data_IF_101529672550
#
_entry.id   IF_101529672550
#
_cell.length_a   1.000
_cell.length_b   1.000
_cell.length_c   1.000
_cell.angle_alpha   90.00
_cell.angle_beta   90.00
_cell.angle_gamma   90.00
#
_symmetry.space_group_name_H-M   'P 1'
#
loop_
_entity.id
_entity.type
_entity.pdbx_description
1 polymer ?
#
# COMPACT_ATOMS: atom_id res chain seq x y z
N UNK A 1 -3.08 -16.78 -11.95
CA UNK A 1 -4.64 -16.21 -11.46
C UNK A 1 -4.25 -15.64 -10.34
N UNK A 2 -5.29 -14.38 -9.98
CA UNK A 2 -5.00 -13.75 -9.31
C UNK A 2 -5.78 -14.30 -7.70
N UNK A 3 -5.11 -13.90 -6.19
CA UNK A 3 -5.18 -14.87 -5.54
C UNK A 3 -6.85 -14.12 -5.05
N UNK A 4 -7.63 -15.03 -4.49
CA UNK A 4 -9.14 -14.62 -4.79
C UNK A 4 -9.11 -13.56 -2.92
N UNK A 5 -10.05 -12.97 -2.41
CA UNK A 5 -10.65 -11.60 -1.53
C UNK A 5 -9.66 -12.52 -0.24
N UNK A 6 -10.90 -14.27 -0.34
CA UNK A 6 -10.38 -14.40 1.11
C UNK A 6 -9.30 -15.06 1.28
N UNK A 7 -8.34 -15.66 0.65
CA UNK A 7 -7.17 -15.92 0.37
C UNK A 7 -6.53 -14.71 0.67
N UNK A 8 -6.17 -13.87 0.38
CA UNK A 8 -5.16 -12.98 0.85
C UNK A 8 -6.07 -12.01 2.62
N UNK A 9 -7.28 -11.62 2.83
CA UNK A 9 -7.68 -11.90 3.89
C UNK A 9 -7.25 -12.72 4.80
N UNK A 10 -7.42 -14.32 4.80
CA UNK A 10 -6.79 -15.19 5.53
C UNK A 10 -5.25 -14.53 5.79
N UNK A 11 -4.14 -14.77 4.90
CA UNK A 11 -2.96 -14.58 4.88
C UNK A 11 -2.49 -13.14 5.57
N UNK A 12 -2.96 -12.25 5.39
CA UNK A 12 -2.82 -10.94 6.17
C UNK A 12 -3.68 -11.20 8.00
N UNK A 13 -4.66 -11.80 8.19
CA UNK A 13 -5.02 -12.50 9.30
C UNK A 13 -3.97 -13.27 9.99
N UNK A 14 -3.17 -14.19 9.51
CA UNK A 14 -2.30 -15.25 9.94
C UNK A 14 -0.96 -14.23 10.17
N UNK A 15 -0.54 -13.37 9.43
CA UNK A 15 0.22 -12.22 9.66
C UNK A 15 0.19 -11.14 10.71
N UNK A 16 -0.81 -10.79 10.83
CA UNK A 16 -1.65 -10.37 12.26
C UNK A 16 -1.36 -11.16 13.50
N UNK A 17 -1.06 -12.40 13.58
CA UNK A 17 -1.63 -13.26 14.61
C UNK A 17 -0.47 -14.25 14.30
N UNK A 18 1.42 -13.44 14.12
CA UNK A 18 2.26 -14.57 14.56
C UNK A 18 2.27 -15.26 16.03
N UNK A 19 2.73 -16.34 16.37
CA UNK A 19 2.96 -16.83 17.76
C UNK A 19 4.45 -15.97 17.79
N UNK A 20 4.45 -15.06 18.14
CA UNK A 20 5.56 -14.18 18.47
C UNK A 20 5.41 -14.00 20.44
N UNK A 21 6.49 -14.24 20.99
CA UNK A 21 6.64 -14.13 22.34
C UNK A 21 6.69 -12.62 22.75
N UNK A 22 5.91 -12.61 24.03
CA UNK A 22 6.06 -11.31 24.38
C UNK A 22 6.40 -10.89 25.87
N UNK A 23 7.38 -9.88 26.48
CA UNK A 23 7.60 -9.78 27.70
C UNK A 23 7.67 -8.07 27.84
N UNK A 24 7.37 -8.23 29.31
CA UNK A 24 6.88 -6.74 29.75
C UNK A 24 8.20 -5.34 29.18
N UNK A 25 9.41 -5.91 29.46
CA UNK A 25 10.29 -5.35 29.48
C UNK A 25 10.70 -4.85 27.39
N UNK A 26 10.80 -5.76 26.96
CA UNK A 26 10.57 -5.80 25.74
C UNK A 26 9.58 -5.78 24.43
N UNK A 27 8.24 -5.77 24.86
CA UNK A 27 7.42 -5.82 24.38
C UNK A 27 7.12 -7.46 23.34
N UNK A 28 7.06 -7.50 22.19
CA UNK A 28 6.42 -8.56 21.39
C UNK A 28 7.90 -8.79 20.21
N UNK A 29 8.60 -10.12 20.70
CA UNK A 29 9.83 -10.36 20.00
C UNK A 29 9.27 -10.12 18.39
N UNK A 30 10.58 -9.09 17.88
CA UNK A 30 10.53 -9.04 16.49
C UNK A 30 11.18 -9.98 15.27
N UNK A 31 11.87 -11.03 15.99
CA UNK A 31 12.31 -11.84 14.93
C UNK A 31 11.36 -12.65 13.59
N UNK A 32 10.18 -13.06 13.73
CA UNK A 32 9.68 -13.63 12.52
C UNK A 32 9.02 -12.85 12.29
N UNK A 33 8.35 -11.38 11.93
CA UNK A 33 8.02 -10.27 11.16
C UNK A 33 8.97 -9.70 10.64
N UNK A 34 10.65 -9.69 11.77
CA UNK A 34 11.86 -9.41 10.45
C UNK A 34 12.07 -10.33 9.82
N UNK A 35 11.86 -11.43 9.73
CA UNK A 35 12.29 -12.31 8.60
C UNK A 35 11.40 -12.40 7.51
N UNK A 36 9.82 -12.12 7.90
CA UNK A 36 9.02 -12.24 6.86
C UNK A 36 9.46 -10.61 5.73
N UNK A 37 9.52 -9.43 6.45
CA UNK A 37 9.74 -8.21 5.57
C UNK A 37 11.18 -8.57 5.10
N UNK A 38 12.07 -9.46 5.35
CA UNK A 38 13.20 -9.56 4.62
C UNK A 38 13.23 -10.52 3.19
N UNK A 39 11.98 -11.30 3.33
CA UNK A 39 11.74 -12.56 2.36
C UNK A 39 10.92 -11.56 1.31
N UNK A 40 9.87 -10.63 1.95
CA UNK A 40 8.74 -9.94 1.45
C UNK A 40 10.16 -8.64 0.01
N UNK A 41 10.96 -8.13 1.13
CA UNK A 41 12.50 -7.83 -0.15
C UNK A 41 12.88 -8.50 -1.15
N UNK A 42 13.14 -9.66 -0.81
CA UNK A 42 13.86 -10.53 -1.67
C UNK A 42 12.71 -11.03 -2.63
N UNK A 43 11.80 -10.90 -2.01
CA UNK A 43 10.81 -11.27 -3.70
C UNK A 43 9.99 -9.91 -4.83
N UNK A 44 10.27 -8.88 -3.60
CA UNK A 44 9.99 -7.91 -4.60
C UNK A 44 12.05 -7.59 -5.13
N UNK A 45 12.83 -7.56 -5.31
CA UNK A 45 13.80 -7.47 -5.84
C UNK A 45 14.10 -8.94 -6.87
N UNK A 46 13.32 -9.79 -6.93
CA UNK A 46 13.42 -10.92 -8.07
C UNK A 46 13.96 -11.85 -7.79
N UNK A 47 14.76 -12.03 -6.05
CA UNK A 47 16.34 -12.50 -5.57
C UNK A 47 15.11 -14.00 -5.15
N UNK A 48 14.03 -14.28 -5.09
CA UNK A 48 12.86 -15.17 -4.48
C UNK A 48 12.19 -15.46 -5.64
N UNK A 49 11.64 -16.16 -6.70
CA UNK A 49 11.11 -16.16 -7.78
C UNK A 49 10.32 -17.69 -7.83
N UNK A 50 10.78 -18.12 -6.53
CA UNK A 50 9.47 -19.16 -6.64
C UNK A 50 9.45 -19.49 -5.12
N UNK A 51 8.59 -21.12 -4.81
CA UNK A 51 8.48 -20.61 -3.52
C UNK A 51 9.54 -21.09 -2.47
N UNK A 52 10.66 -21.12 -2.77
CA UNK A 52 11.87 -21.49 -1.96
C UNK A 52 12.74 -20.44 -1.35
N UNK A 53 12.55 -20.83 0.07
CA UNK A 53 13.27 -19.51 0.67
C UNK A 53 15.07 -20.96 1.50
N UNK A 54 15.63 -20.14 0.38
CA UNK A 54 16.82 -20.71 1.38
C UNK A 54 17.67 -19.92 1.75
N UNK A 55 18.46 -20.54 3.30
CA UNK A 55 19.15 -19.97 4.48
C UNK A 55 20.56 -19.52 3.82
N UNK A 56 20.64 -18.26 3.22
CA UNK A 56 21.68 -18.15 2.49
C UNK A 56 22.02 -16.52 3.43
N UNK A 57 23.65 -16.20 2.94
CA UNK A 57 23.92 -15.08 3.30
C UNK A 57 23.44 -13.90 3.08
N UNK A 58 22.52 -13.61 1.55
CA UNK A 58 21.63 -12.49 1.40
C UNK A 58 20.25 -12.44 1.93
N UNK A 59 19.65 -13.15 2.44
CA UNK A 59 18.66 -13.48 3.69
C UNK A 59 19.47 -13.25 4.91
N UNK A 60 20.37 -13.14 5.11
CA UNK A 60 20.79 -13.17 6.69
C UNK A 60 21.04 -11.84 6.95
N UNK A 61 21.62 -10.90 5.49
CA UNK A 61 22.20 -9.72 5.42
C UNK A 61 21.11 -8.82 5.28
N UNK A 62 19.94 -9.27 4.66
CA UNK A 62 18.62 -8.66 4.40
C UNK A 62 17.96 -8.32 5.93
N UNK A 63 18.06 -9.14 7.06
CA UNK A 63 17.73 -9.71 8.42
C UNK A 63 18.20 -9.04 9.01
N UNK A 64 19.68 -8.90 8.81
CA UNK A 64 20.68 -8.01 10.09
C UNK A 64 19.93 -6.06 9.62
N UNK A 65 20.27 -5.86 8.33
CA UNK A 65 19.67 -4.72 8.07
C UNK A 65 18.25 -4.23 8.91
N UNK A 66 17.29 -5.12 9.08
CA UNK A 66 16.17 -4.62 10.00
C UNK A 66 16.44 -4.70 11.11
N UNK A 67 17.17 -5.66 11.72
CA UNK A 67 17.61 -5.60 13.29
C UNK A 67 18.47 -4.93 13.69
N UNK A 68 19.03 -3.89 12.64
CA UNK A 68 19.33 -2.53 13.53
C UNK A 68 18.92 -1.72 13.59
N UNK A 69 17.46 -1.56 13.37
CA UNK A 69 16.36 -0.85 13.23
C UNK A 69 15.69 -0.99 15.11
N UNK A 70 15.55 -1.83 15.85
CA UNK A 70 15.28 -2.33 16.96
C UNK A 70 16.56 -2.84 17.95
N UNK A 71 17.83 -2.99 17.58
CA UNK A 71 18.91 -2.97 18.39
C UNK A 71 18.81 -2.10 19.80
N UNK A 72 18.30 -0.98 20.25
CA UNK A 72 17.79 -0.53 21.46
C UNK A 72 16.86 -1.17 22.25
N UNK A 73 16.23 -1.96 21.80
CA UNK A 73 15.05 -2.68 22.43
C UNK A 73 15.51 -3.84 22.68
N UNK A 74 16.18 -4.62 21.98
CA UNK A 74 16.51 -5.99 21.47
C UNK A 74 18.10 -6.21 22.50
N UNK A 75 19.31 -5.54 22.36
CA UNK A 75 20.36 -5.65 22.73
C UNK A 75 20.99 -6.44 22.41
N UNK A 76 21.16 -7.76 21.72
CA UNK A 76 21.65 -8.99 21.36
C UNK A 76 21.61 -9.30 19.99
N UNK A 77 23.02 -9.91 19.87
CA UNK A 77 23.02 -10.37 18.30
C UNK A 77 21.46 -11.45 17.99
N UNK A 78 20.92 -11.33 16.67
CA UNK A 78 19.82 -12.25 16.34
C UNK A 78 20.60 -13.69 16.00
N UNK A 79 19.93 -14.19 16.47
CA UNK A 79 19.68 -16.05 16.47
C UNK A 79 18.49 -15.88 14.85
N UNK A 80 19.24 -15.97 13.75
CA UNK A 80 18.32 -15.53 12.38
C UNK A 80 17.64 -17.15 12.06
N UNK A 81 18.37 -18.05 12.88
CA UNK A 81 18.20 -19.61 12.27
C UNK A 81 16.39 -19.94 13.19
N UNK A 82 16.48 -19.19 14.68
CA UNK A 82 15.53 -19.24 15.06
C UNK A 82 14.15 -18.57 14.31
N UNK A 83 14.10 -17.67 13.98
CA UNK A 83 12.74 -17.32 12.86
C UNK A 83 12.57 -18.22 11.99
N UNK A 84 13.76 -18.39 10.99
CA UNK A 84 13.61 -19.28 10.19
C UNK A 84 13.08 -20.50 10.10
N UNK A 85 13.42 -21.05 11.05
CA UNK A 85 12.82 -22.84 11.41
C UNK A 85 11.27 -22.55 12.16
N UNK A 86 11.29 -21.47 12.59
CA UNK A 86 9.89 -21.08 14.33
C UNK A 86 8.80 -20.54 12.87
N UNK A 87 8.93 -19.79 11.86
CA UNK A 87 7.90 -19.56 10.85
C UNK A 87 6.93 -20.95 10.60
N UNK A 88 7.77 -22.32 10.60
CA UNK A 88 6.90 -23.47 9.82
C UNK A 88 6.59 -24.26 10.93
N UNK A 89 6.60 -23.90 11.97
CA UNK A 89 5.41 -24.36 13.20
C UNK A 89 4.22 -24.23 13.18
N UNK A 90 3.35 -25.31 13.66
CA UNK A 90 2.19 -25.48 13.47
C UNK A 90 0.71 -24.77 13.71
N UNK A 91 1.67 -23.51 14.50
CA UNK A 91 0.86 -22.29 14.71
C UNK A 91 0.75 -21.43 13.67
N UNK A 92 2.00 -21.24 12.63
CA UNK A 92 2.13 -19.83 11.76
C UNK A 92 2.16 -20.99 10.99
N UNK A 93 2.61 -22.13 10.49
CA UNK A 93 2.15 -22.72 8.94
C UNK A 93 2.48 -21.53 7.76
N UNK A 94 3.44 -20.51 7.92
CA UNK A 94 3.86 -19.95 6.85
C UNK A 94 4.59 -20.95 5.38
N UNK A 95 5.39 -21.64 5.99
CA UNK A 95 6.22 -22.56 5.38
C UNK A 95 6.43 -24.21 5.65
N UNK A 96 6.89 -24.74 5.13
CA UNK A 96 7.25 -26.11 5.35
C UNK A 96 9.10 -25.99 5.27
N UNK A 97 9.51 -26.88 6.23
CA UNK A 97 11.19 -26.69 6.35
C UNK A 97 11.52 -27.91 6.13
N UNK A 98 13.20 -28.06 5.12
CA UNK A 98 13.16 -28.79 4.78
C UNK A 98 14.98 -28.84 5.24
N UNK A 99 15.70 -29.98 5.84
CA UNK A 99 17.12 -29.88 5.41
C UNK A 99 17.84 -29.78 4.18
N UNK A 100 19.32 -29.87 4.51
CA UNK A 100 20.33 -30.20 2.96
C UNK A 100 19.71 -31.24 2.29
N UNK A 101 19.29 -31.98 2.67
CA UNK A 101 19.39 -33.55 1.65
C UNK A 101 17.34 -33.02 1.29
N UNK A 102 16.73 -32.45 1.59
CA UNK A 102 15.36 -32.18 1.28
C UNK A 102 14.43 -32.80 1.75
N UNK A 103 14.66 -33.52 2.87
CA UNK A 103 14.30 -34.32 4.16
C UNK A 103 13.18 -32.81 5.44
N UNK A 104 12.04 -33.09 5.47
CA UNK A 104 11.72 -32.50 6.41
C UNK A 104 11.94 -32.24 7.56
N UNK A 105 11.94 -30.89 8.22
CA UNK A 105 13.71 -30.82 8.92
C UNK A 105 11.96 -30.11 10.57
N UNK A 106 12.33 -30.24 11.75
CA UNK A 106 12.14 -29.62 12.44
C UNK A 106 12.95 -29.05 13.30
N UNK A 107 13.92 -28.85 13.25
CA UNK A 107 15.40 -28.73 14.34
C UNK A 107 15.58 -27.06 13.38
N UNK A 108 16.18 -25.94 14.23
CA UNK A 108 16.61 -25.00 13.72
C UNK A 108 18.25 -25.20 12.81
N UNK A 109 18.82 -26.04 13.69
CA UNK A 109 20.06 -26.55 13.46
C UNK A 109 20.63 -27.49 12.04
N UNK A 110 19.17 -27.77 11.69
CA UNK A 110 19.07 -28.71 10.30
C UNK A 110 18.37 -28.00 8.79
N UNK A 111 17.37 -27.21 9.61
CA UNK A 111 16.55 -25.96 8.64
C UNK A 111 17.75 -25.52 7.91
N UNK A 112 17.83 -25.63 6.12
CA UNK A 112 18.24 -25.05 5.03
C UNK A 112 17.38 -24.55 4.35
N UNK A 113 16.41 -25.17 3.75
CA UNK A 113 15.29 -24.53 3.01
C UNK A 113 13.83 -24.56 3.15
N UNK A 114 13.30 -23.49 3.43
CA UNK A 114 11.96 -23.52 3.47
C UNK A 114 11.04 -23.47 2.14
N UNK A 115 9.80 -23.73 2.28
CA UNK A 115 8.85 -23.59 1.03
C UNK A 115 7.60 -22.54 0.94
N UNK A 116 7.05 -21.86 0.98
CA UNK A 116 6.37 -21.20 1.16
C UNK A 116 5.30 -21.70 1.17
N UNK A 117 4.02 -21.62 1.96
CA UNK A 117 2.78 -21.70 1.19
C UNK A 117 2.25 -21.53 0.09
N UNK A 118 1.98 -22.14 -1.23
CA UNK A 118 1.72 -21.35 -2.55
C UNK A 118 0.84 -20.53 -2.53
N UNK A 119 -0.36 -20.52 -1.85
CA UNK A 119 -0.93 -19.09 -2.06
C UNK A 119 -0.69 -18.05 -1.21
N UNK A 120 0.09 -18.22 -0.15
CA UNK A 120 0.70 -17.52 0.09
C UNK A 120 1.84 -16.62 -0.62
N UNK A 121 2.68 -17.23 -1.33
CA UNK A 121 3.93 -16.52 -2.44
C UNK A 121 2.86 -16.66 -3.47
N UNK A 122 2.06 -16.66 -4.02
CA UNK A 122 0.63 -16.13 -5.30
C UNK A 122 0.41 -14.84 -4.71
N UNK A 123 -0.23 -14.61 -3.31
CA UNK A 123 -0.66 -13.47 -2.91
C UNK A 123 0.76 -12.40 -2.98
N UNK A 124 1.54 -12.37 -2.67
CA UNK A 124 3.13 -12.15 -2.67
C UNK A 124 3.30 -12.00 -3.87
N UNK A 125 3.31 -12.03 -4.95
CA UNK A 125 3.22 -11.90 -6.49
C UNK A 125 2.68 -10.24 -6.30
N UNK A 126 1.45 -9.85 -5.95
CA UNK A 126 0.73 -8.90 -6.20
C UNK A 126 1.62 -7.69 -5.00
N UNK A 127 1.80 -6.86 -5.61
CA UNK A 127 2.45 -5.53 -4.67
C UNK A 127 2.28 -5.05 -3.86
N UNK A 128 0.82 -4.76 -4.07
CA UNK A 128 -0.46 -4.18 -3.35
C UNK A 128 -0.38 -5.26 -1.81
N UNK A 129 -0.57 -6.40 -1.74
CA UNK A 129 -0.78 -7.51 -1.40
C UNK A 129 0.76 -7.08 -0.42
N UNK A 130 1.92 -7.23 -1.04
CA UNK A 130 2.84 -7.04 -0.14
C UNK A 130 3.19 -5.91 0.67
N UNK A 131 2.59 -4.66 0.33
CA UNK A 131 2.55 -3.70 1.03
C UNK A 131 1.72 -3.89 2.57
N UNK A 132 0.52 -4.43 1.95
CA UNK A 132 -0.62 -4.77 2.81
C UNK A 132 0.21 -5.48 4.28
N UNK A 133 1.23 -6.31 3.79
CA UNK A 133 1.39 -7.82 4.42
C UNK A 133 2.59 -6.79 5.17
N UNK A 134 3.55 -5.90 4.91
CA UNK A 134 4.31 -5.40 5.77
C UNK A 134 4.09 -4.36 6.81
N UNK A 135 2.74 -3.45 6.30
CA UNK A 135 1.87 -2.64 7.21
C UNK A 135 1.56 -3.05 8.30
N UNK A 136 0.49 -4.39 8.32
CA UNK A 136 0.03 -5.43 9.48
C UNK A 136 1.01 -5.47 9.90
N UNK A 137 2.18 -5.79 9.80
CA UNK A 137 3.31 -6.65 10.37
C UNK A 137 4.02 -5.32 11.38
N UNK A 138 4.10 -3.99 10.45
CA UNK A 138 4.87 -2.98 11.23
C UNK A 138 3.65 -2.50 12.47
N UNK A 139 2.45 -2.65 12.18
CA UNK A 139 1.90 -2.28 13.02
C UNK A 139 1.46 -3.32 14.65
N UNK A 140 1.47 -4.36 14.34
CA UNK A 140 1.51 -5.31 15.10
C UNK A 140 2.20 -5.53 16.09
N UNK A 141 4.00 -5.41 15.52
CA UNK A 141 5.04 -6.36 16.04
C UNK A 141 5.84 -5.09 16.71
N UNK A 142 5.58 -3.80 16.42
CA UNK A 142 6.55 -2.58 16.50
C UNK A 142 6.33 -1.52 17.19
N UNK A 143 6.86 -0.35 18.23
CA UNK A 143 6.73 0.35 18.95
C UNK A 143 6.40 1.44 17.67
N UNK A 144 5.80 2.37 18.16
CA UNK A 144 5.96 4.07 17.21
C UNK A 144 7.03 4.28 16.93
N UNK A 145 8.44 4.66 17.57
CA UNK A 145 9.31 4.69 17.08
C UNK A 145 10.05 4.33 16.11
N UNK A 146 10.11 2.21 16.04
CA UNK A 146 10.12 1.34 15.14
C UNK A 146 9.65 1.34 14.23
N UNK A 147 7.70 1.83 13.77
CA UNK A 147 7.03 1.65 13.09
C UNK A 147 8.01 2.76 11.83
N UNK A 148 7.97 3.97 12.55
CA UNK A 148 8.62 5.07 11.26
C UNK A 148 9.86 4.72 11.38
N UNK A 149 10.99 4.56 11.58
CA UNK A 149 11.65 3.88 11.04
C UNK A 149 11.95 2.84 10.16
N UNK A 150 11.06 1.47 10.20
CA UNK A 150 10.99 0.69 9.36
C UNK A 150 10.13 1.26 8.29
N UNK A 151 9.09 2.06 7.92
CA UNK A 151 8.82 2.83 6.93
C UNK A 151 9.66 3.32 6.36
N UNK A 152 10.36 4.25 6.55
CA UNK A 152 11.39 4.58 6.00
C UNK A 152 12.79 4.09 5.03
N UNK A 153 12.60 2.91 5.98
CA UNK A 153 13.67 2.26 5.28
C UNK A 153 13.17 1.54 3.99
N UNK A 154 11.57 1.40 4.16
CA UNK A 154 10.77 0.42 3.04
C UNK A 154 10.29 1.25 1.89
N UNK A 155 10.79 2.88 2.24
CA UNK A 155 9.90 4.28 0.98
C UNK A 155 8.45 4.11 1.51
N UNK A 156 7.33 3.95 2.58
CA UNK A 156 6.67 3.33 3.48
C UNK A 156 6.01 4.70 3.24
N UNK A 157 4.69 5.12 3.03
CA UNK A 157 4.20 6.48 4.23
C UNK A 157 4.32 6.00 4.96
N UNK A 158 4.53 6.47 5.85
CA UNK A 158 4.47 6.08 7.45
C UNK A 158 2.81 6.47 7.94
N UNK A 159 2.44 5.48 8.31
CA UNK A 159 0.42 5.32 8.70
C UNK A 159 0.45 6.27 9.51
N UNK A 160 -0.94 7.03 9.59
CA UNK A 160 -1.02 8.04 11.27
C UNK A 160 -1.31 7.38 12.16
N UNK A 161 -1.70 7.73 13.41
CA UNK A 161 -1.51 6.69 14.57
C UNK A 161 -3.10 6.13 14.71
N UNK A 162 -3.89 6.40 13.54
CA UNK A 162 -5.62 5.64 13.77
C UNK A 162 -5.56 5.05 12.69
N UNK A 163 -4.79 4.95 11.59
CA UNK A 163 -3.97 3.98 10.54
C UNK A 163 -3.77 2.93 10.63
N UNK A 164 -2.35 3.14 11.61
CA UNK A 164 -1.66 1.87 12.25
C UNK A 164 -2.38 1.31 13.32
N UNK A 165 -3.15 2.10 14.33
CA UNK A 165 -4.48 1.09 15.01
C UNK A 165 -5.25 0.10 14.76
N UNK A 166 -5.94 0.45 13.09
CA UNK A 166 -6.66 0.02 12.67
C UNK A 166 -5.83 -1.40 11.83
N UNK A 167 -4.32 -0.92 11.86
CA UNK A 167 -3.56 -2.56 11.20
C UNK A 167 -3.63 -3.56 12.81
N UNK A 168 -3.75 -2.75 13.94
CA UNK A 168 -4.07 -3.78 14.78
C UNK A 168 -5.24 -4.61 15.36
N UNK A 169 -5.89 -4.78 14.79
CA UNK A 169 -6.73 -5.15 14.88
C UNK A 169 -7.29 -6.72 14.79
N UNK A 170 -8.46 -6.84 15.21
CA UNK A 170 -8.58 -8.58 14.71
C UNK A 170 -9.53 -8.96 13.88
N UNK A 171 -9.65 -9.72 12.78
CA UNK A 171 -10.36 -10.02 11.23
C UNK A 171 -11.13 -9.53 10.96
N UNK A 172 -12.93 -9.25 11.78
CA UNK A 172 -13.83 -8.42 11.17
C UNK A 172 -13.37 -6.82 11.24
N UNK A 173 -12.35 -6.10 11.99
CA UNK A 173 -12.35 -4.74 12.21
C UNK A 173 -11.27 -4.65 10.64
N UNK A 174 -10.12 -5.53 10.58
CA UNK A 174 -9.37 -5.84 9.50
C UNK A 174 -9.72 -5.46 7.87
N UNK A 175 -11.17 -6.34 8.22
CA UNK A 175 -12.26 -6.47 6.75
C UNK A 175 -12.45 -4.58 6.43
N UNK A 176 -12.38 -3.62 7.65
CA UNK A 176 -12.91 -2.22 7.76
C UNK A 176 -11.42 -1.61 7.22
N UNK A 177 -10.78 -2.16 8.00
CA UNK A 177 -9.15 -1.46 7.93
C UNK A 177 -8.24 -1.56 6.17
N UNK A 178 -8.92 -2.58 6.11
CA UNK A 178 -8.36 -2.92 4.47
C UNK A 178 -9.18 -1.51 3.49
N UNK A 179 -10.28 -1.34 4.09
CA UNK A 179 -11.06 0.00 3.19
C UNK A 179 -9.83 0.94 3.36
N UNK A 180 -9.57 1.22 4.51
CA UNK A 180 -8.38 2.21 5.05
C UNK A 180 -8.00 2.68 4.52
N UNK A 181 -6.40 1.23 4.66
CA UNK A 181 -5.29 1.16 3.99
C UNK A 181 -5.24 0.97 2.25
N UNK A 182 -6.20 0.66 1.44
CA UNK A 182 -6.39 1.09 -0.05
C UNK A 182 -6.62 2.42 -0.50
N UNK A 183 -7.39 3.09 0.57
CA UNK A 183 -7.43 4.63 0.09
C UNK A 183 -6.66 5.02 0.54
N UNK A 184 -5.88 4.89 1.93
CA UNK A 184 -4.15 5.75 1.87
C UNK A 184 -3.48 5.85 0.89
N UNK A 185 -3.14 4.59 0.41
CA UNK A 185 -2.56 3.79 -0.92
C UNK A 185 -2.92 4.79 -2.53
N UNK A 186 -4.33 4.93 -2.53
CA UNK A 186 -5.10 5.18 -3.63
C UNK A 186 -4.15 7.10 -3.48
N UNK A 187 -5.03 7.26 -2.56
CA UNK A 187 -4.52 8.91 -2.23
C UNK A 187 -3.25 9.00 -2.58
N UNK A 188 -1.87 8.41 -1.84
CA UNK A 188 -0.64 8.43 -2.36
C UNK A 188 -0.19 8.33 -3.86
N UNK A 189 -0.34 6.81 -4.22
CA UNK A 189 -0.28 6.96 -5.80
C UNK A 189 -0.72 7.98 -6.48
N UNK A 190 -2.06 8.34 -6.36
CA UNK A 190 -2.63 9.08 -7.42
C UNK A 190 -1.85 10.97 -6.96
N UNK A 191 -1.96 11.44 -6.07
CA UNK A 191 -1.03 12.68 -5.46
C UNK A 191 0.50 12.83 -5.59
N UNK A 192 0.69 12.17 -5.64
CA UNK A 192 2.55 11.73 -6.33
C UNK A 192 2.58 11.99 -7.67
N UNK A 193 1.63 10.67 -8.04
CA UNK A 193 1.85 10.14 -9.77
C UNK A 193 1.83 11.68 -10.61
N UNK A 194 0.42 12.78 -9.74
CA UNK A 194 0.34 14.09 -10.71
C UNK A 194 1.27 14.78 -9.95
N UNK A 195 2.44 14.98 -9.63
CA UNK A 195 3.66 15.33 -8.49
C UNK A 195 2.78 16.72 -7.67
N UNK A 196 1.98 16.01 -7.34
CA UNK A 196 1.26 16.72 -6.05
C UNK A 196 0.40 18.58 -6.99
N UNK A 197 0.06 17.99 -7.94
CA UNK A 197 -0.03 18.85 -8.85
C UNK A 197 -1.89 19.17 -9.17
N UNK A 198 -2.76 20.08 -9.25
CA UNK A 198 -4.03 19.58 -8.91
C UNK A 198 -4.50 19.74 -10.92
N UNK A 199 -5.35 18.49 -11.62
CA UNK A 199 -5.08 18.24 -12.82
C UNK A 199 -6.50 19.16 -13.24
N UNK A 200 -7.08 20.06 -12.72
CA UNK A 200 -8.44 21.49 -13.13
C UNK A 200 -7.50 22.34 -13.59
N UNK A 201 -6.62 22.72 -12.45
CA UNK A 201 -6.28 24.53 -12.85
C UNK A 201 -4.69 24.02 -12.90
N UNK A 202 -4.43 22.98 -12.28
CA UNK A 202 -2.45 23.22 -12.79
C UNK A 202 -2.14 23.87 -11.57
N UNK A 203 -2.91 24.09 -10.31
CA UNK A 203 -2.18 24.77 -8.87
C UNK A 203 -1.78 23.53 -8.24
N UNK A 204 -0.34 24.03 -7.68
CA UNK A 204 0.48 23.17 -7.10
C UNK A 204 0.51 24.00 -5.35
N UNK A 205 0.52 23.50 -4.71
CA UNK A 205 0.94 24.28 -3.33
C UNK A 205 1.60 22.89 -2.63
N UNK A 206 2.64 22.76 -1.77
CA UNK A 206 3.28 22.12 -1.04
C UNK A 206 4.05 23.03 0.14
N UNK A 207 3.93 22.26 1.10
CA UNK A 207 4.94 22.71 2.61
C UNK A 207 5.65 21.54 3.10
N UNK A 208 6.35 22.03 4.14
CA UNK A 208 6.98 20.96 4.37
C UNK A 208 5.79 19.79 5.72
N UNK A 209 4.78 20.27 5.71
CA UNK A 209 3.48 19.69 6.67
C UNK A 209 2.43 18.47 5.53
N UNK A 210 2.83 19.23 3.80
CA UNK A 210 2.17 18.35 2.93
C UNK A 210 1.45 19.37 2.22
N UNK A 211 0.53 18.77 1.15
CA UNK A 211 0.29 19.61 -0.19
C UNK A 211 -1.35 19.84 -0.12
N UNK A 212 -2.07 21.02 -0.99
CA UNK A 212 -3.54 20.95 -1.32
C UNK A 212 -4.30 20.31 -1.68
N UNK A 213 -3.72 19.10 -2.92
CA UNK A 213 -4.52 18.36 -3.55
C UNK A 213 -4.60 17.12 -3.24
N UNK A 214 -5.94 16.67 -3.18
CA UNK A 214 -6.49 15.50 -2.91
C UNK A 214 -6.50 14.73 -3.83
N UNK A 215 -7.12 13.05 -3.80
CA UNK A 215 -7.35 11.86 -5.08
C UNK A 215 -8.56 12.04 -4.61
N UNK A 216 -9.00 12.23 -5.71
CA UNK A 216 -10.45 12.15 -6.37
C UNK A 216 -10.82 10.60 -6.88
N UNK A 217 -11.39 9.85 -6.68
CA UNK A 217 -12.19 8.47 -7.89
C UNK A 217 -12.90 9.12 -8.63
N UNK A 218 -12.31 8.68 -10.19
CA UNK A 218 -13.08 9.32 -11.01
C UNK A 218 -14.12 7.91 -11.84
N UNK A 219 -14.49 6.70 -11.71
CA UNK A 219 -14.99 6.16 -11.26
C UNK A 219 -15.32 6.14 -9.68
N UNK A 220 -17.02 5.98 -8.97
CA UNK A 220 -16.44 6.54 -7.58
C UNK A 220 -16.20 4.92 -6.95
N UNK A 221 -15.52 4.81 -5.88
CA UNK A 221 -15.05 3.43 -5.57
C UNK A 221 -16.23 2.45 -4.66
N UNK A 222 -17.33 3.44 -4.46
CA UNK A 222 -18.17 2.73 -4.02
C UNK A 222 -19.25 1.97 -4.74
N UNK A 223 -19.00 2.17 -6.13
CA UNK A 223 -20.09 1.54 -7.40
C UNK A 223 -18.65 0.78 -8.05
N UNK A 224 -17.85 0.42 -8.15
CA UNK A 224 -16.48 0.19 -9.01
C UNK A 224 -15.81 -0.70 -7.84
N UNK A 225 -15.48 -0.54 -7.06
CA UNK A 225 -14.57 -1.27 -5.81
C UNK A 225 -12.96 -1.25 -6.10
N UNK A 226 -12.58 -0.25 -7.41
CA UNK A 226 -11.33 0.17 -8.02
C UNK A 226 -10.74 0.99 -8.15
N UNK A 227 -9.37 0.90 -6.76
CA UNK A 227 -8.28 1.60 -6.07
C UNK A 227 -7.10 2.02 -6.99
N UNK A 228 -7.36 1.17 -9.04
CA UNK A 228 -6.28 1.92 -9.19
C UNK A 228 -5.89 2.95 -10.00
N UNK A 229 -4.86 3.56 -9.54
CA UNK A 229 -4.47 5.19 -9.71
C UNK A 229 -4.70 5.84 -10.73
N UNK A 230 -4.80 4.95 -11.64
CA UNK A 230 -5.46 5.57 -12.95
C UNK A 230 -7.21 5.68 -13.06
N UNK A 231 -7.98 5.28 -12.12
CA UNK A 231 -9.31 6.25 -12.00
C UNK A 231 -9.26 6.93 -10.74
N UNK A 232 -7.82 7.81 -10.72
CA UNK A 232 -7.87 8.67 -10.05
C UNK A 232 -7.37 9.89 -10.98
N UNK A 233 -7.99 11.35 -9.92
CA UNK A 233 -7.44 12.78 -10.50
C UNK A 233 -6.61 13.44 -9.35
N UNK A 234 -5.54 14.43 -9.38
CA UNK A 234 -5.32 14.87 -8.08
C UNK A 234 -5.85 16.23 -8.10
N UNK A 235 -6.58 16.68 -7.32
CA UNK A 235 -7.38 17.92 -7.54
C UNK A 235 -7.33 18.90 -5.94
N UNK A 236 -7.23 20.03 -6.29
CA UNK A 236 -7.85 21.01 -5.09
C UNK A 236 -9.22 20.69 -4.37
N UNK A 237 -9.32 20.70 -3.05
CA UNK A 237 -10.42 20.38 -2.27
C UNK A 237 -12.08 20.96 -3.41
N UNK A 238 -11.62 22.20 -3.71
CA UNK A 238 -12.98 22.83 -4.31
C UNK A 238 -12.79 22.53 -5.84
N UNK A 239 -11.82 21.72 -6.27
CA UNK A 239 -12.15 20.96 -7.87
C UNK A 239 -12.75 19.57 -7.52
N UNK A 240 -12.42 19.00 -6.98
CA UNK A 240 -12.62 17.53 -5.65
C UNK A 240 -14.13 17.71 -5.49
N UNK A 241 -14.67 19.19 -5.20
CA UNK A 241 -15.98 18.64 -4.65
C UNK A 241 -16.82 19.28 -5.57
N UNK A 242 -16.29 20.19 -6.38
CA UNK A 242 -17.05 19.92 -8.00
C UNK A 242 -17.34 19.44 -9.04
N UNK A 243 -16.29 17.95 -8.98
CA UNK A 243 -15.98 17.12 -9.84
C UNK A 243 -17.30 16.05 -9.42
N UNK A 244 -17.07 16.01 -7.56
CA UNK A 244 -18.37 15.10 -7.48
C UNK A 244 -19.81 15.33 -7.46
N UNK A 245 -19.94 17.03 -7.03
CA UNK A 245 -21.05 17.42 -7.50
C UNK A 245 -22.04 17.68 -9.20
N UNK A 246 -20.47 17.17 -9.82
CA UNK A 246 -21.03 16.85 -11.45
C UNK A 246 -20.86 18.02 -12.14
N UNK A 247 -20.37 19.35 -11.55
CA UNK A 247 -20.10 20.83 -12.09
C UNK A 247 -19.75 20.20 -13.39
N UNK A 248 -18.15 19.89 -13.48
CA UNK A 248 -17.29 19.18 -14.38
C UNK A 248 -17.12 17.46 -14.56
N UNK A 249 -16.13 17.62 -15.40
CA UNK A 249 -16.23 16.51 -16.31
C UNK A 249 -14.74 16.35 -17.02
N UNK A 250 -14.75 15.15 -17.76
CA UNK A 250 -13.74 15.36 -19.01
C UNK A 250 -14.04 13.87 -20.02
N UNK A 251 -13.24 14.56 -21.11
CA UNK A 251 -13.64 13.70 -22.52
C UNK A 251 -12.46 13.72 -22.89
N UNK A 252 -11.90 12.29 -23.26
CA UNK A 252 -11.04 12.14 -24.41
C UNK A 252 -10.95 13.08 -26.32
N UNK A 253 -9.71 13.41 -26.55
CA UNK A 253 -9.95 13.76 -27.73
C UNK A 253 -9.07 14.07 -28.27
N UNK A 254 -8.51 13.09 -28.99
CA UNK A 254 -7.28 12.57 -29.82
C UNK A 254 -6.24 12.28 -28.34
N UNK A 255 -5.15 12.82 -28.87
CA UNK A 255 -4.40 12.60 -27.24
C UNK A 255 -4.71 13.37 -26.05
N UNK A 256 -5.45 14.39 -26.11
CA UNK A 256 -5.68 15.45 -25.10
C UNK A 256 -7.00 14.70 -24.39
N UNK A 257 -7.32 14.92 -23.12
CA UNK A 257 -8.14 14.77 -22.23
C UNK A 257 -8.75 16.19 -22.11
N UNK A 258 -10.17 16.74 -22.63
CA UNK A 258 -10.48 18.21 -22.07
C UNK A 258 -11.40 18.20 -21.34
N UNK A 259 -11.66 19.49 -20.75
CA UNK A 259 -12.50 19.18 -19.48
C UNK A 259 -13.74 19.51 -20.14
N UNK A 260 -15.00 19.34 -19.95
CA UNK A 260 -16.52 19.67 -19.94
C UNK A 260 -17.27 20.36 -18.95
N UNK A 261 -17.65 21.18 -19.38
CA UNK A 261 -18.21 22.25 -17.14
C UNK A 261 -19.44 22.21 -17.80
N UNK A 262 -20.12 21.85 -16.97
CA UNK A 262 -22.11 22.13 -17.04
C UNK A 262 -22.36 23.18 -16.78
N UNK A 263 -22.10 24.10 -17.91
CA UNK A 263 -22.67 25.29 -17.99
C UNK A 263 -23.90 25.59 -18.16
N UNK A 264 -24.92 26.35 -17.16
CA UNK A 264 -26.30 26.63 -16.78
C UNK A 264 -27.07 25.22 -16.02
N UNK A 265 -25.78 24.71 -15.53
CA UNK A 265 -26.12 24.04 -14.01
C UNK A 265 -26.00 25.00 -13.09
N UNK A 266 -25.20 25.55 -12.66
CA UNK A 266 -24.51 26.72 -11.81
C UNK A 266 -24.72 28.40 -11.76
N UNK A 267 -24.66 28.83 -10.73
CA UNK A 267 -23.63 30.33 -11.21
C UNK A 267 -22.72 30.88 -10.44
N UNK A 268 -22.01 30.94 -10.69
CA UNK A 268 -20.56 31.70 -10.11
C UNK A 268 -20.64 32.96 -10.71
N UNK A 269 -19.20 33.46 -9.39
CA UNK A 269 -19.01 34.78 -9.79
C UNK A 269 -17.70 34.74 -8.44
N UNK A 270 -16.62 35.30 -9.71
CA UNK A 270 -15.44 35.82 -8.66
C UNK A 270 -14.50 37.36 -9.51
N UNK A 271 -14.16 37.52 -7.73
CA UNK A 271 -13.65 39.40 -8.04
C UNK A 271 -12.07 39.09 -8.72
N UNK A 272 -11.77 37.84 -9.17
CA UNK A 272 -10.64 37.64 -9.80
C UNK A 272 -10.05 36.96 -10.93
N UNK A 273 -11.45 36.65 -11.86
CA UNK A 273 -11.87 36.01 -12.89
C UNK A 273 -11.42 34.61 -12.86
N UNK A 274 -10.53 34.08 -12.13
CA UNK A 274 -10.83 32.34 -12.42
C UNK A 274 -12.42 31.94 -11.49
N UNK A 275 -12.91 31.31 -13.06
CA UNK A 275 -14.39 30.52 -12.62
C UNK A 275 -14.30 29.43 -13.69
N UNK A 276 -14.92 28.34 -13.14
CA UNK A 276 -14.95 26.85 -13.28
C UNK A 276 -15.37 26.81 -14.54
N UNK A 277 -16.06 27.83 -15.27
CA UNK A 277 -16.70 27.85 -17.18
C UNK A 277 -15.51 28.29 -17.62
N UNK A 278 -14.66 28.92 -16.91
CA UNK A 278 -13.16 29.26 -17.81
C UNK A 278 -12.18 28.11 -18.38
N UNK A 279 -12.55 26.87 -17.76
CA UNK A 279 -12.06 25.64 -18.38
C UNK A 279 -13.08 24.69 -19.60
N UNK A 280 -13.93 25.29 -19.66
CA UNK A 280 -14.54 24.17 -20.65
C UNK A 280 -13.91 24.00 -22.12
N UNK A 281 -13.82 22.82 -22.25
CA UNK A 281 -12.79 22.83 -23.36
C UNK A 281 -11.19 23.11 -22.88
N UNK A 282 -11.12 23.30 -21.92
CA UNK A 282 -9.52 23.24 -21.75
C UNK A 282 -8.52 21.99 -21.43
N UNK A 283 -7.38 21.10 -21.62
CA UNK A 283 -6.68 19.90 -21.38
C UNK A 283 -6.89 19.88 -20.16
N UNK A 284 -7.05 18.88 -19.71
CA UNK A 284 -6.70 18.76 -18.03
C UNK A 284 -5.33 18.29 -17.84
N UNK A 285 -4.41 19.15 -16.59
CA UNK A 285 -3.33 20.08 -16.94
C UNK A 285 -2.59 18.50 -16.05
N UNK A 286 -1.31 18.36 -16.72
CA UNK A 286 -0.59 17.31 -16.13
C UNK A 286 0.69 18.23 -16.05
N UNK A 287 1.38 17.74 -14.85
CA UNK A 287 2.79 18.15 -14.28
C UNK A 287 4.04 17.00 -16.01
N UNK A 288 5.14 18.02 -16.13
CA UNK A 288 5.78 17.25 -17.07
C UNK A 288 6.41 16.10 -16.68
N UNK A 289 6.30 15.51 -15.33
CA UNK A 289 6.86 14.49 -14.63
C UNK A 289 5.76 13.91 -14.04
N UNK A 290 4.30 13.88 -14.63
CA UNK A 290 3.18 13.05 -13.90
C UNK A 290 3.67 11.86 -14.25
N UNK A 291 3.61 10.90 -13.46
CA UNK A 291 4.03 9.67 -13.69
C UNK A 291 2.66 8.10 -13.97
N UNK A 292 1.65 9.41 -14.03
CA UNK A 292 -0.27 8.74 -14.06
C UNK A 292 -0.88 9.64 -14.67
N UNK A 293 -1.44 9.05 -15.94
CA UNK A 293 -2.81 9.07 -16.56
C UNK A 293 -3.51 8.50 -16.07
N UNK A 294 -5.17 9.18 -16.33
CA UNK A 294 -6.35 8.73 -15.78
C UNK A 294 -6.55 7.13 -17.36
N UNK A 295 -7.23 6.16 -16.80
CA UNK A 295 -7.88 5.68 -18.02
C UNK A 295 -8.99 6.44 -18.33
N UNK A 296 -9.68 6.59 -19.44
CA UNK A 296 -10.34 7.36 -19.86
C UNK A 296 -11.82 6.50 -20.16
N UNK A 297 -11.74 5.62 -19.81
CA UNK A 297 -13.02 5.01 -19.49
C UNK A 297 -13.92 4.70 -18.15
N UNK A 298 -13.41 5.13 -17.49
CA UNK A 298 -13.89 6.02 -16.49
C UNK A 298 -14.49 7.32 -16.19
N UNK A 299 -14.11 8.40 -16.76
CA UNK A 299 -14.80 9.39 -17.33
C UNK A 299 -16.09 8.72 -17.81
N UNK A 300 -16.45 7.81 -19.07
CA UNK A 300 -17.71 7.49 -19.30
C UNK A 300 -18.40 7.02 -17.94
N UNK A 301 -17.67 6.53 -17.23
CA UNK A 301 -19.04 6.48 -16.38
C UNK A 301 -19.51 7.74 -15.22
N UNK A 302 -18.71 8.42 -14.92
CA UNK A 302 -19.30 9.93 -14.36
C UNK A 302 -19.45 10.71 -15.26
N UNK A 303 -19.30 10.64 -16.47
CA UNK A 303 -20.18 11.91 -17.34
C UNK A 303 -21.83 10.85 -17.38
N UNK A 304 -21.97 9.47 -17.63
CA UNK A 304 -22.97 9.37 -17.64
C UNK A 304 -24.22 9.42 -15.99
N UNK A 305 -23.06 9.12 -15.24
CA UNK A 305 -23.86 9.40 -14.06
C UNK A 305 -24.29 10.76 -13.59
N UNK A 306 -23.49 12.10 -14.19
CA UNK A 306 -23.91 13.24 -14.38
C UNK A 306 -24.59 13.85 -15.22
N UNK A 307 -24.71 12.88 -16.28
CA UNK A 307 -25.70 13.48 -17.67
C UNK A 307 -24.83 14.48 -18.13
N UNK A 308 -24.13 14.09 -18.53
CA UNK A 308 -22.86 14.70 -19.67
C UNK A 308 -23.00 14.91 -20.91
#
# INVERSE_FOLDING_TARGET
MNPSSDTRTFWLGKLANLNASRTEARGVAPHKPLMLLSVIDLIEADEITDVSVTYHARLVSQFRSYWDLVLERQRNRPDIAMPFNALGGDRDAIWDRFDENGNASKSKLTTRLCKLHPDFFTCLQDSSFRQQARLVMIARYFPPNEQTSICERLRLPVPDSAEMEAFKMSGEAFKASQRKGRDSRFKVDVTSGYQFTCALTGYKLETADGYIVQAAHIHQHAASGNDDPRNGLALTPDAHWMFDAGLWTATPKGDDILIEVAIGRFSESSPHGRVLAGFHQMPLHFHDHARIRPDTKHFEWHRKKHRF
#
